data_IF_245770510719
#
_entry.id   IF_245770510719
#
_cell.length_a   1.000
_cell.length_b   1.000
_cell.length_c   1.000
_cell.angle_alpha   90.00
_cell.angle_beta   90.00
_cell.angle_gamma   90.00
#
_symmetry.space_group_name_H-M   'P 1'
#
loop_
_entity.id
_entity.type
_entity.pdbx_description
1 polymer ?
#
# COMPACT_ATOMS: atom_id res chain seq x y z
N UNK A 1 -19.07 17.30 5.92
CA UNK A 1 -18.24 15.51 5.81
C UNK A 1 -16.82 15.69 6.01
N UNK A 2 -16.76 15.20 7.43
CA UNK A 2 -15.68 15.41 8.41
C UNK A 2 -14.68 14.08 7.50
N UNK A 3 -13.59 14.31 6.71
CA UNK A 3 -12.65 14.07 6.16
C UNK A 3 -11.80 14.35 8.08
N UNK A 4 -11.03 13.41 7.77
CA UNK A 4 -10.41 13.28 9.27
C UNK A 4 -8.74 13.52 9.17
N UNK A 5 -8.95 14.65 9.23
CA UNK A 5 -7.61 15.39 9.23
C UNK A 5 -6.95 15.69 10.39
N UNK A 6 -6.00 14.75 10.60
CA UNK A 6 -5.25 14.37 11.21
C UNK A 6 -4.53 15.64 11.81
N UNK A 7 -4.20 16.95 10.82
CA UNK A 7 -3.16 17.94 11.60
C UNK A 7 -1.42 17.80 10.89
N UNK A 8 -1.40 16.60 10.03
CA UNK A 8 -0.46 16.34 9.63
C UNK A 8 0.36 16.64 7.76
N UNK A 9 -0.17 17.94 7.45
CA UNK A 9 -0.09 18.59 6.46
C UNK A 9 -0.01 17.45 5.30
N UNK A 10 1.27 17.58 4.47
CA UNK A 10 1.72 17.01 3.25
C UNK A 10 1.95 15.16 3.43
N UNK A 11 2.44 15.12 4.53
CA UNK A 11 2.52 13.57 5.55
C UNK A 11 1.23 12.79 5.10
N UNK A 12 0.40 13.47 5.44
CA UNK A 12 -1.22 12.53 5.61
C UNK A 12 -1.05 11.75 4.23
N UNK A 13 -1.24 12.51 3.09
CA UNK A 13 -1.32 12.36 1.70
C UNK A 13 -0.30 11.19 1.42
N UNK A 14 1.13 11.20 1.94
CA UNK A 14 2.01 10.35 1.59
C UNK A 14 1.79 8.94 2.30
N UNK A 15 1.04 8.95 3.67
CA UNK A 15 0.63 7.66 4.45
C UNK A 15 -0.31 7.08 2.97
N UNK A 16 -1.39 7.92 3.27
CA UNK A 16 -2.95 7.26 2.34
C UNK A 16 -1.89 6.76 1.15
N UNK A 17 -1.44 7.27 0.03
CA UNK A 17 -0.47 6.62 -1.46
C UNK A 17 0.15 5.36 -0.85
N UNK A 18 0.83 5.19 0.04
CA UNK A 18 1.84 4.32 0.78
C UNK A 18 0.25 2.92 0.79
N UNK A 19 -0.34 3.80 1.77
CA UNK A 19 -1.32 2.58 2.22
C UNK A 19 -2.58 2.08 0.86
N UNK A 20 -2.65 2.74 0.00
CA UNK A 20 -3.52 2.44 -1.17
C UNK A 20 -2.43 1.48 -1.92
N UNK A 21 -1.48 1.84 -2.05
CA UNK A 21 -0.28 0.48 -3.00
C UNK A 21 0.18 -0.21 -2.47
N UNK A 22 -0.06 -0.21 -0.94
CA UNK A 22 0.31 -1.62 0.13
C UNK A 22 -0.92 -2.40 -0.74
N UNK A 23 -2.32 -1.94 -0.44
CA UNK A 23 -3.63 -3.12 -0.73
C UNK A 23 -3.41 -3.62 -2.50
N UNK A 24 -2.85 -2.87 -3.17
CA UNK A 24 -2.54 -3.57 -4.37
C UNK A 24 -1.60 -4.59 -4.50
N UNK A 25 -0.55 -4.19 -3.58
CA UNK A 25 0.42 -5.27 -3.39
C UNK A 25 0.13 -6.48 -2.89
N UNK A 26 -0.93 -6.65 -1.56
CA UNK A 26 -1.33 -7.73 -0.87
C UNK A 26 -2.58 -8.68 -1.90
N UNK A 27 -3.23 -7.84 -2.63
CA UNK A 27 -4.05 -8.22 -3.48
C UNK A 27 -3.61 -9.00 -4.84
N UNK A 28 -2.72 -8.36 -4.96
CA UNK A 28 -1.24 -9.93 -5.66
C UNK A 28 -0.35 -10.53 -4.90
N UNK A 29 -0.15 -10.54 -3.83
CA UNK A 29 0.10 -11.91 -3.31
C UNK A 29 -0.54 -12.59 -2.54
N UNK A 30 -2.14 -12.41 -2.78
CA UNK A 30 -3.14 -13.32 -2.56
C UNK A 30 -3.48 -14.28 -3.48
N UNK A 31 -3.06 -13.47 -4.82
CA UNK A 31 -3.71 -13.88 -6.36
C UNK A 31 -2.60 -15.38 -6.75
N UNK A 32 -1.58 -14.31 -6.25
CA UNK A 32 -0.31 -15.39 -6.74
C UNK A 32 -0.41 -16.76 -6.31
N UNK A 33 0.21 -17.57 -7.16
CA UNK A 33 -0.41 -19.37 -6.63
C UNK A 33 1.54 -19.65 -5.73
N UNK A 34 2.39 -19.01 -5.63
CA UNK A 34 4.04 -19.24 -4.78
C UNK A 34 3.66 -18.73 -3.52
N UNK A 35 2.98 -17.37 -3.51
CA UNK A 35 2.98 -16.71 -2.29
C UNK A 35 1.48 -16.24 -2.03
N UNK A 36 0.43 -16.41 -2.35
CA UNK A 36 -0.68 -16.67 -2.42
C UNK A 36 -1.42 -17.90 -1.34
N UNK A 37 -0.67 -19.01 -1.39
CA UNK A 37 -1.23 -20.49 -0.72
C UNK A 37 -0.74 -20.37 0.72
N UNK A 38 -1.47 -21.26 1.56
CA UNK A 38 -0.95 -21.18 2.94
C UNK A 38 0.31 -21.68 3.30
N UNK A 39 1.34 -22.08 2.39
CA UNK A 39 2.58 -22.07 2.61
C UNK A 39 3.24 -20.76 3.02
N UNK A 40 2.56 -19.68 2.97
CA UNK A 40 3.23 -18.46 3.25
C UNK A 40 2.78 -17.54 4.24
N UNK A 41 2.85 -17.43 5.34
CA UNK A 41 2.25 -17.46 6.73
C UNK A 41 2.02 -15.46 6.70
N UNK A 42 0.42 -15.51 6.60
CA UNK A 42 -0.44 -13.91 6.70
C UNK A 42 0.40 -13.19 7.36
N UNK A 43 1.39 -13.12 8.53
CA UNK A 43 1.94 -11.82 9.05
C UNK A 43 2.85 -11.57 7.77
N UNK A 44 3.48 -12.05 7.07
CA UNK A 44 4.87 -12.40 6.16
C UNK A 44 4.10 -11.77 4.78
N UNK A 45 3.22 -11.88 4.62
CA UNK A 45 2.40 -11.48 3.47
C UNK A 45 2.12 -9.68 3.15
N UNK A 46 1.34 -9.64 5.02
CA UNK A 46 1.02 -8.51 4.95
C UNK A 46 2.26 -7.30 5.28
N UNK A 47 3.14 -7.88 6.12
CA UNK A 47 4.43 -6.95 5.93
C UNK A 47 5.37 -6.98 4.76
N UNK A 48 5.01 -7.66 3.92
CA UNK A 48 5.78 -7.73 2.23
C UNK A 48 4.81 -6.78 1.74
N UNK A 49 3.33 -6.57 1.48
CA UNK A 49 2.61 -5.94 1.11
C UNK A 49 2.87 -4.33 1.41
N UNK A 50 3.37 -3.90 2.67
CA UNK A 50 3.27 -2.76 2.67
C UNK A 50 4.67 -2.28 2.69
N UNK A 51 6.26 -2.98 2.56
CA UNK A 51 7.67 -2.98 2.15
C UNK A 51 7.25 -2.59 0.54
N UNK A 52 6.31 -3.33 -0.09
CA UNK A 52 6.24 -3.21 -2.23
C UNK A 52 5.28 -1.89 -2.12
N UNK A 53 4.57 -1.28 -1.22
CA UNK A 53 3.98 -0.24 -1.21
C UNK A 53 4.70 0.83 -1.00
N UNK A 54 5.74 0.45 -0.42
CA UNK A 54 6.92 1.48 0.28
C UNK A 54 7.75 1.87 -1.08
N UNK A 55 8.05 0.61 -1.50
CA UNK A 55 8.88 0.75 -2.42
C UNK A 55 8.55 1.19 -3.93
N UNK A 56 7.23 1.35 -3.91
CA UNK A 56 6.96 1.37 -5.52
C UNK A 56 6.80 2.99 -4.80
N UNK A 57 6.38 3.36 -4.21
CA UNK A 57 5.82 4.49 -3.88
C UNK A 57 7.13 5.54 -3.90
N UNK A 58 8.19 4.84 -4.20
CA UNK A 58 9.60 5.49 -3.66
C UNK A 58 10.24 5.94 -5.42
N UNK A 59 10.21 4.39 -6.03
CA UNK A 59 11.15 4.46 -7.05
C UNK A 59 10.44 3.90 -8.62
N UNK A 60 8.91 3.94 -8.20
CA UNK A 60 8.18 3.83 -9.47
C UNK A 60 7.49 5.34 -9.70
N UNK A 61 7.61 5.79 -10.70
CA UNK A 61 6.72 7.30 -11.26
C UNK A 61 5.38 6.68 -11.47
N UNK A 62 4.54 7.33 -10.42
CA UNK A 62 3.34 7.02 -10.04
C UNK A 62 2.33 8.17 -10.86
N UNK A 63 0.89 8.19 -11.37
CA UNK A 63 0.36 9.19 -12.06
C UNK A 63 0.12 9.90 -10.28
N UNK A 64 0.02 11.29 -10.71
CA UNK A 64 -0.80 12.45 -9.67
C UNK A 64 -2.04 11.75 -8.83
N UNK A 65 -1.99 11.57 -7.61
CA UNK A 65 -3.25 11.32 -6.94
C UNK A 65 -4.27 12.31 -7.42
N UNK A 66 -5.72 11.59 -7.71
CA UNK A 66 -7.08 12.57 -8.22
C UNK A 66 -7.24 13.59 -7.11
N UNK A 67 -7.34 15.15 -7.37
CA UNK A 67 -7.60 16.09 -6.74
C UNK A 67 -8.94 16.02 -5.70
N UNK A 68 -8.97 16.08 -4.75
CA UNK A 68 -10.03 15.43 -4.14
C UNK A 68 -10.46 16.58 -3.45
#
# INVERSE_FOLDING_TARGET
>A
MNVLDFGLGSLEAQLWQILFLSIRCGAALMAAPMVGGMAVPAPVRILLSIVLGFFIATWVPLAPAPEM
#
